data_IF_100463852714
#
_entry.id   IF_100463852714
#
_cell.length_a   1.000
_cell.length_b   1.000
_cell.length_c   1.000
_cell.angle_alpha   90.00
_cell.angle_beta   90.00
_cell.angle_gamma   90.00
#
_symmetry.space_group_name_H-M   'P 1'
#
loop_
_entity.id
_entity.type
_entity.pdbx_description
1 polymer ?
#
# COMPACT_ATOMS: atom_id res chain seq x y z
N UNK A 1 -13.93 -8.66 5.71
CA UNK A 1 -12.32 -8.17 6.86
C UNK A 1 -11.99 -8.95 7.75
N UNK A 2 -11.80 -10.02 6.69
CA UNK A 2 -11.27 -11.77 7.70
C UNK A 2 -10.01 -11.49 7.79
N UNK A 3 -9.30 -11.53 9.35
CA UNK A 3 -7.63 -11.23 8.70
C UNK A 3 -7.28 -9.54 9.11
N UNK A 4 -8.08 -8.81 9.15
CA UNK A 4 -7.74 -7.43 9.88
C UNK A 4 -8.48 -7.32 11.65
N UNK A 5 -7.56 -6.73 11.91
CA UNK A 5 -7.51 -6.54 13.84
C UNK A 5 -8.05 -5.14 13.74
N UNK A 6 -8.30 -4.18 12.83
CA UNK A 6 -8.14 -3.15 13.16
C UNK A 6 -9.77 -2.87 14.15
N UNK A 7 -10.36 -1.34 14.83
CA UNK A 7 -11.33 -1.06 15.25
C UNK A 7 -12.47 -0.86 14.93
N UNK A 8 -12.86 -0.77 13.24
CA UNK A 8 -13.79 -1.02 12.22
C UNK A 8 -14.06 -2.15 12.24
N UNK A 9 -12.97 -2.82 12.30
CA UNK A 9 -13.22 -4.58 11.74
C UNK A 9 -13.86 -5.41 12.31
N UNK A 10 -13.38 -4.62 13.77
CA UNK A 10 -13.66 -5.76 15.11
C UNK A 10 -15.17 -5.18 15.56
N UNK A 11 -16.04 -4.26 15.22
CA UNK A 11 -17.00 -3.91 15.70
C UNK A 11 -18.28 -3.57 14.99
N UNK A 12 -18.09 -3.14 13.65
CA UNK A 12 -18.53 -2.42 12.72
C UNK A 12 -18.56 -4.03 11.71
N UNK A 13 -19.80 -4.61 11.15
CA UNK A 13 -20.03 -5.24 9.81
C UNK A 13 -19.73 -4.32 9.08
N UNK A 14 -19.46 -5.03 7.77
CA UNK A 14 -19.23 -4.74 5.96
C UNK A 14 -20.49 -3.86 5.85
N UNK A 15 -22.21 -4.49 6.01
CA UNK A 15 -22.47 -4.06 6.06
C UNK A 15 -23.47 -2.34 6.45
N UNK A 16 -22.67 -2.60 7.80
CA UNK A 16 -22.73 -1.58 8.55
C UNK A 16 -22.09 -0.13 8.14
N UNK A 17 -20.98 -0.50 7.34
CA UNK A 17 -19.69 0.64 7.03
C UNK A 17 -20.82 0.97 5.70
N UNK A 18 -21.12 0.39 4.74
CA UNK A 18 -21.34 0.37 3.57
C UNK A 18 -22.75 1.43 3.48
N UNK A 19 -23.50 1.22 4.55
CA UNK A 19 -24.87 1.93 4.94
C UNK A 19 -24.14 3.31 5.27
N UNK A 20 -23.44 3.20 6.45
CA UNK A 20 -22.61 4.76 6.44
C UNK A 20 -22.03 5.83 5.39
N UNK A 21 -21.32 4.43 4.91
CA UNK A 21 -20.99 5.28 3.21
C UNK A 21 -22.06 5.58 2.68
N UNK A 22 -23.47 5.38 2.42
CA UNK A 22 -24.31 5.44 1.74
C UNK A 22 -24.68 6.49 2.43
N UNK A 23 -25.30 7.10 3.27
CA UNK A 23 -25.86 7.70 3.87
C UNK A 23 -25.07 9.09 4.55
N UNK A 24 -23.58 9.54 4.09
CA UNK A 24 -22.67 9.98 4.59
C UNK A 24 -22.76 10.93 5.94
N UNK A 25 -22.61 10.11 6.68
CA UNK A 25 -22.23 10.92 7.84
C UNK A 25 -20.78 11.15 8.03
N UNK A 26 -20.60 11.13 9.32
CA UNK A 26 -19.18 11.63 9.63
C UNK A 26 -17.90 10.20 9.82
N UNK A 27 -18.86 9.20 10.59
CA UNK A 27 -18.30 8.48 10.90
C UNK A 27 -17.25 7.20 10.51
N UNK A 28 -18.37 7.48 8.65
CA UNK A 28 -17.55 6.26 8.00
C UNK A 28 -16.72 6.89 7.61
N UNK A 29 -16.36 8.44 7.50
CA UNK A 29 -14.42 8.35 6.86
C UNK A 29 -13.71 7.91 8.07
N UNK A 30 -13.97 8.18 9.27
CA UNK A 30 -12.99 7.93 10.59
C UNK A 30 -13.01 6.22 10.20
N UNK A 31 -13.60 5.34 9.91
CA UNK A 31 -13.75 3.93 10.20
C UNK A 31 -13.15 3.52 9.12
N UNK A 32 -12.82 4.45 7.89
CA UNK A 32 -12.49 4.39 6.22
C UNK A 32 -10.60 4.19 6.30
N UNK A 33 -10.74 5.35 7.13
CA UNK A 33 -9.34 5.58 7.33
C UNK A 33 -8.52 4.54 8.51
N UNK A 34 -9.13 4.47 9.97
CA UNK A 34 -8.34 3.81 10.68
C UNK A 34 -8.52 2.36 9.83
N UNK A 35 -9.19 1.64 9.18
CA UNK A 35 -8.98 0.39 8.22
C UNK A 35 -7.76 0.42 7.39
N UNK A 36 -7.94 1.69 6.54
CA UNK A 36 -6.93 2.07 5.27
C UNK A 36 -5.56 1.71 5.72
N UNK A 37 -5.50 2.44 7.11
CA UNK A 37 -4.11 3.05 8.03
C UNK A 37 -3.84 1.27 8.85
N UNK A 38 -4.08 0.46 8.81
CA UNK A 38 -4.07 -1.04 9.57
C UNK A 38 -3.49 -1.54 8.68
N UNK A 39 -4.04 -2.01 7.48
CA UNK A 39 -3.78 -1.76 6.32
C UNK A 39 -2.26 -1.27 5.83
N UNK A 40 -2.17 -0.26 5.43
CA UNK A 40 -0.93 0.02 5.08
C UNK A 40 0.19 0.09 6.02
N UNK A 41 0.22 -0.09 7.28
CA UNK A 41 0.66 -0.73 8.55
C UNK A 41 1.64 -1.85 8.40
N UNK A 42 -0.09 -3.22 8.04
CA UNK A 42 0.78 -4.06 7.99
C UNK A 42 1.50 -4.33 6.27
N UNK A 43 0.98 -3.92 5.59
CA UNK A 43 2.20 -4.01 4.56
C UNK A 43 3.74 -3.64 4.43
N UNK A 44 3.88 -2.75 5.08
CA UNK A 44 5.14 -2.47 5.27
C UNK A 44 5.85 -3.22 6.28
N UNK A 45 5.07 -3.83 7.18
CA UNK A 45 5.67 -4.55 8.15
C UNK A 45 6.14 -6.01 7.55
N UNK A 46 5.48 -6.29 6.86
CA UNK A 46 5.10 -7.26 6.05
C UNK A 46 6.67 -7.49 5.28
N UNK A 47 6.34 -6.13 4.18
CA UNK A 47 7.82 -5.66 3.39
C UNK A 47 9.08 -5.75 4.47
N UNK A 48 9.20 -5.47 5.42
CA UNK A 48 10.62 -5.10 6.49
C UNK A 48 10.68 -6.44 6.70
N UNK A 49 9.92 -7.12 7.26
CA UNK A 49 10.37 -8.75 7.56
C UNK A 49 11.02 -9.66 6.46
N UNK A 50 10.03 -9.55 4.92
CA UNK A 50 10.79 -10.02 4.40
C UNK A 50 12.26 -9.72 3.54
N UNK A 51 12.45 -8.39 3.72
CA UNK A 51 13.90 -7.81 3.56
C UNK A 51 14.96 -8.80 4.63
N UNK A 52 14.50 -8.62 5.76
CA UNK A 52 15.22 -8.83 7.14
C UNK A 52 15.15 -10.91 7.06
N UNK A 53 14.21 -11.44 6.21
CA UNK A 53 14.73 -12.66 6.05
C UNK A 53 15.12 -12.76 4.63
N UNK A 54 15.67 -12.33 3.90
CA UNK A 54 16.02 -12.50 2.54
C UNK A 54 14.54 -13.31 1.61
N UNK A 55 13.49 -12.70 1.89
CA UNK A 55 12.35 -13.39 0.96
C UNK A 55 11.68 -12.31 0.29
N UNK A 56 12.16 -11.28 0.39
CA UNK A 56 11.56 -10.58 -0.68
C UNK A 56 10.65 -10.62 -1.99
N UNK A 57 11.87 -11.42 -2.95
CA UNK A 57 11.48 -11.84 -4.31
C UNK A 57 10.04 -12.98 -3.89
N UNK A 58 10.06 -13.74 -3.01
CA UNK A 58 9.26 -14.31 -2.95
C UNK A 58 7.88 -13.99 -2.43
N UNK A 59 7.87 -12.86 -1.64
CA UNK A 59 6.55 -12.22 -1.45
C UNK A 59 6.44 -11.62 -2.63
N UNK A 60 7.57 -11.02 -3.45
CA UNK A 60 6.90 -9.47 -4.24
C UNK A 60 6.06 -11.18 -5.25
N UNK A 61 6.56 -12.02 -5.92
CA UNK A 61 5.54 -12.60 -6.77
C UNK A 61 4.15 -13.60 -6.19
N UNK A 62 3.90 -13.70 -4.56
CA UNK A 62 2.89 -13.87 -4.23
C UNK A 62 2.05 -13.01 -4.15
N UNK A 63 3.00 -11.53 -3.74
CA UNK A 63 1.74 -10.27 -4.54
C UNK A 63 1.43 -9.59 -5.56
N UNK A 64 2.02 -10.12 -6.67
CA UNK A 64 1.58 -9.78 -7.70
C UNK A 64 0.43 -10.76 -8.24
N UNK A 65 0.58 -11.65 -7.78
CA UNK A 65 -0.65 -12.69 -8.24
C UNK A 65 -1.48 -12.42 -7.35
N UNK A 66 -1.91 -12.04 -6.26
CA UNK A 66 -2.70 -11.42 -5.16
C UNK A 66 -3.20 -9.89 -5.97
N UNK A 67 -2.52 -9.28 -6.62
CA UNK A 67 -3.09 -7.72 -7.17
C UNK A 67 -2.61 -7.51 -8.52
N UNK A 68 -3.94 -7.78 -8.96
CA UNK A 68 -3.86 -7.82 -10.26
C UNK A 68 -2.78 -5.94 -10.94
N UNK A 69 -2.40 -6.04 -11.89
CA UNK A 69 -1.68 -4.84 -12.06
C UNK A 69 -2.22 -4.06 -13.07
N UNK A 70 -3.78 -3.71 -12.76
CA UNK A 70 -4.38 -3.27 -13.22
C UNK A 70 -4.11 -1.93 -13.58
N UNK A 71 -3.78 -0.94 -14.44
CA UNK A 71 -3.69 0.46 -14.48
C UNK A 71 -4.60 1.09 -13.39
N UNK A 72 -4.27 1.80 -12.64
CA UNK A 72 -4.93 2.90 -11.72
C UNK A 72 -6.28 3.57 -12.61
N UNK A 73 -7.17 3.28 -12.97
CA UNK A 73 -8.17 4.16 -13.42
C UNK A 73 -8.20 5.75 -12.56
N UNK A 74 -8.06 6.03 -11.52
CA UNK A 74 -7.41 7.23 -11.23
C UNK A 74 -6.77 8.10 -11.31
N UNK A 75 -6.78 9.75 -11.62
CA UNK A 75 -6.22 10.44 -12.02
C UNK A 75 -4.69 10.25 -11.91
N UNK A 76 -3.50 10.57 -12.14
CA UNK A 76 -2.18 10.86 -11.90
C UNK A 76 -2.32 11.49 -10.83
N UNK A 77 -1.51 11.12 -10.06
CA UNK A 77 -1.05 11.85 -8.52
C UNK A 77 -0.09 13.11 -8.93
N UNK A 78 -0.68 14.36 -8.71
CA UNK A 78 0.25 15.08 -9.18
C UNK A 78 1.52 15.55 -8.04
N UNK A 79 2.34 14.68 -9.09
CA UNK A 79 3.66 14.44 -8.26
C UNK A 79 5.00 15.42 -8.38
N UNK A 80 5.11 16.46 -7.53
CA UNK A 80 6.07 18.01 -7.40
C UNK A 80 7.39 17.61 -8.45
N UNK A 81 7.61 18.49 -9.51
CA UNK A 81 9.13 18.32 -10.15
C UNK A 81 9.80 17.78 -9.02
N UNK A 82 10.59 17.88 -7.72
CA UNK A 82 11.20 17.97 -6.81
C UNK A 82 11.39 16.22 -6.98
N UNK A 83 10.20 15.53 -6.61
CA UNK A 83 10.16 14.15 -6.48
C UNK A 83 10.78 13.32 -7.88
N UNK A 84 10.12 14.08 -8.83
CA UNK A 84 10.88 13.43 -10.33
C UNK A 84 12.22 13.44 -10.47
N UNK A 85 12.93 14.69 -10.25
CA UNK A 85 14.00 14.96 -9.99
C UNK A 85 15.13 13.73 -9.05
N UNK A 86 14.68 13.42 -7.57
CA UNK A 86 14.93 12.37 -7.06
C UNK A 86 14.70 11.32 -7.20
N UNK A 87 13.92 10.42 -8.20
CA UNK A 87 13.85 9.25 -8.51
C UNK A 87 15.07 9.48 -9.89
N UNK A 88 15.05 10.21 -10.67
CA UNK A 88 15.83 10.17 -11.84
C UNK A 88 17.38 10.30 -10.91
N UNK A 89 17.68 10.99 -10.43
CA UNK A 89 19.33 10.61 -9.32
C UNK A 89 19.34 9.10 -8.61
N UNK A 90 18.29 8.75 -7.74
CA UNK A 90 18.55 7.28 -7.43
C UNK A 90 18.06 6.27 -8.68
N UNK A 91 17.54 6.29 -9.77
CA UNK A 91 17.84 5.64 -11.02
C UNK A 91 18.91 5.47 -11.19
N UNK A 92 19.62 6.43 -11.36
CA UNK A 92 21.34 6.93 -12.53
C UNK A 92 22.11 6.49 -11.36
N UNK A 93 21.93 6.68 -9.70
CA UNK A 93 22.77 5.97 -8.98
C UNK A 93 22.49 4.07 -8.55
N UNK A 94 21.56 3.83 -8.97
CA UNK A 94 21.47 2.28 -9.00
C UNK A 94 22.07 1.69 -10.21
N UNK A 95 21.96 2.10 -11.62
CA UNK A 95 22.94 1.90 -12.57
C UNK A 95 24.34 2.02 -12.52
N UNK A 96 25.01 2.86 -12.28
CA UNK A 96 26.42 3.38 -11.75
C UNK A 96 26.46 2.53 -10.87
N UNK A 97 26.06 1.67 -9.69
CA UNK A 97 26.57 0.07 -8.55
C UNK A 97 26.05 -0.58 -9.97
N UNK A 98 25.85 -0.55 -10.52
CA UNK A 98 25.37 -2.59 -11.31
C UNK A 98 26.71 -2.54 -12.13
N UNK A 99 26.95 -1.26 -12.80
CA UNK A 99 28.39 -1.20 -13.66
C UNK A 99 29.49 -1.75 -13.07
N UNK A 100 29.71 -1.61 -11.97
CA UNK A 100 31.27 -0.95 -11.02
C UNK A 100 30.87 -3.04 -9.88
N UNK A 101 29.75 -3.08 -10.23
CA UNK A 101 29.53 -5.16 -9.56
C UNK A 101 29.88 -6.11 -10.51
N UNK A 102 30.64 -5.42 -11.80
CA UNK A 102 31.05 -6.63 -13.08
C UNK A 102 32.55 -6.20 -13.03
#
# INVERSE_FOLDING_TARGET
MAGCNCFACQRYARASIHHLLNVREMLEDILLYLHNLQHYFRFFREIRTCIRTDRFAAYHAEFSTKYDEKASTAPPLIIPATIEERKRKVYAKKELTKENMV
#
